data_IF_161653170237
#
_entry.id   IF_161653170237
#
_cell.length_a   1.000
_cell.length_b   1.000
_cell.length_c   1.000
_cell.angle_alpha   90.00
_cell.angle_beta   90.00
_cell.angle_gamma   90.00
#
_symmetry.space_group_name_H-M   'P 1'
#
loop_
_entity.id
_entity.type
_entity.pdbx_description
1 polymer ?
#
# COMPACT_ATOMS: atom_id res chain seq x y z
N UNK A 1 -10.03 12.30 -1.95
CA UNK A 1 -10.43 13.20 -0.79
C UNK A 1 -8.96 14.26 -1.39
N UNK A 2 -9.11 15.56 -0.62
CA UNK A 2 -8.08 16.16 -0.92
C UNK A 2 -7.63 16.86 -0.01
N UNK A 3 -6.66 16.70 1.07
CA UNK A 3 -6.37 17.29 2.26
C UNK A 3 -4.94 17.88 2.45
N UNK A 4 -5.77 19.25 3.07
CA UNK A 4 -4.75 20.30 3.04
C UNK A 4 -4.10 20.37 4.65
N UNK A 5 -2.83 20.50 4.88
CA UNK A 5 -1.59 20.05 5.89
C UNK A 5 -1.31 21.77 6.16
N UNK A 6 -2.15 21.65 6.73
CA UNK A 6 -1.90 23.72 7.82
C UNK A 6 0.11 23.19 8.40
N UNK A 7 0.51 24.86 7.20
CA UNK A 7 2.02 24.78 7.37
C UNK A 7 2.93 23.41 6.68
N UNK A 8 2.38 23.54 6.00
CA UNK A 8 3.02 22.11 5.04
C UNK A 8 4.26 23.04 3.97
N UNK A 9 5.28 22.99 4.21
CA UNK A 9 6.71 23.42 3.33
C UNK A 9 6.30 23.42 1.99
N UNK A 10 6.24 24.45 0.58
CA UNK A 10 6.01 24.52 -0.72
C UNK A 10 7.26 23.47 -1.06
N UNK A 11 6.86 22.91 -2.00
CA UNK A 11 7.86 21.73 -3.06
C UNK A 11 8.95 22.66 -3.16
N UNK A 12 9.04 23.68 -3.41
CA UNK A 12 10.57 24.31 -3.13
C UNK A 12 11.30 23.92 -2.05
N UNK A 13 10.75 24.45 -0.64
CA UNK A 13 10.90 23.98 0.65
C UNK A 13 11.26 23.17 0.67
N UNK A 14 10.95 22.31 0.53
CA UNK A 14 11.18 20.84 0.84
C UNK A 14 12.28 20.29 -0.08
N UNK A 15 12.64 20.63 -1.12
CA UNK A 15 13.48 20.34 -2.46
C UNK A 15 14.85 20.74 -1.61
N UNK A 16 15.01 22.28 -1.06
CA UNK A 16 16.03 22.87 -0.89
C UNK A 16 16.11 22.28 0.19
N UNK A 17 15.60 22.22 1.05
CA UNK A 17 16.16 21.18 2.66
C UNK A 17 16.09 19.47 2.23
N UNK A 18 15.71 19.21 1.43
CA UNK A 18 16.63 17.81 1.33
C UNK A 18 17.41 17.60 0.56
N UNK A 19 18.03 19.06 -0.47
CA UNK A 19 19.36 18.48 -0.83
C UNK A 19 20.67 18.69 -0.12
N UNK A 20 20.35 19.31 0.95
CA UNK A 20 21.57 19.47 2.20
C UNK A 20 21.41 17.89 2.96
N UNK A 21 22.41 17.27 2.32
CA UNK A 21 22.87 16.06 2.50
C UNK A 21 22.79 15.56 4.25
N UNK A 22 22.26 14.52 4.92
CA UNK A 22 22.66 14.07 6.08
C UNK A 22 21.45 15.45 7.53
N UNK A 23 21.17 16.31 6.56
CA UNK A 23 20.41 17.08 7.31
C UNK A 23 19.42 16.19 8.30
N UNK A 24 19.07 17.30 9.29
CA UNK A 24 18.03 16.22 10.27
C UNK A 24 16.04 15.97 9.87
N UNK A 25 16.35 17.45 8.76
CA UNK A 25 15.08 17.29 8.02
C UNK A 25 15.10 16.32 6.72
N UNK A 26 15.70 15.85 6.47
CA UNK A 26 16.16 14.61 5.01
C UNK A 26 15.99 13.52 5.84
N UNK A 27 16.42 13.01 6.76
CA UNK A 27 16.79 11.84 7.83
C UNK A 27 14.54 11.72 8.50
N UNK A 28 14.42 12.79 8.80
CA UNK A 28 12.94 12.84 9.54
C UNK A 28 11.80 12.55 8.00
N UNK A 29 11.93 12.97 7.13
CA UNK A 29 11.47 13.06 5.66
C UNK A 29 11.63 11.53 5.46
N UNK A 30 12.69 11.21 5.29
CA UNK A 30 12.60 9.50 4.76
C UNK A 30 12.07 8.77 5.77
N UNK A 31 12.36 9.07 6.97
CA UNK A 31 11.55 8.47 8.19
C UNK A 31 9.95 8.40 8.46
N UNK A 32 9.70 9.41 8.16
CA UNK A 32 8.16 9.35 8.06
C UNK A 32 7.36 8.97 6.32
N UNK A 33 8.30 9.16 5.80
CA UNK A 33 7.92 8.40 4.42
C UNK A 33 7.74 6.55 4.29
N UNK A 34 8.90 6.50 4.64
CA UNK A 34 8.70 5.22 5.29
C UNK A 34 7.91 4.13 6.22
N UNK A 35 7.41 5.23 6.86
CA UNK A 35 6.31 4.63 8.18
C UNK A 35 5.19 4.73 7.09
N UNK A 36 4.93 4.92 6.21
CA UNK A 36 3.83 5.05 5.70
C UNK A 36 3.51 4.68 3.90
N UNK A 37 4.62 4.69 3.57
CA UNK A 37 4.75 3.85 2.27
C UNK A 37 5.97 2.72 2.36
N UNK A 38 5.19 1.77 2.22
CA UNK A 38 6.09 -0.05 2.25
C UNK A 38 6.17 -0.52 0.31
N UNK A 39 7.37 -0.95 0.43
CA UNK A 39 7.67 -1.44 -1.13
C UNK A 39 7.45 -2.89 -1.02
N UNK A 40 7.08 -3.84 -0.12
CA UNK A 40 7.84 -5.29 0.44
C UNK A 40 6.22 -5.67 1.38
N UNK A 41 6.21 -7.08 1.68
CA UNK A 41 5.68 -7.53 2.18
C UNK A 41 6.25 -7.48 3.93
N UNK A 42 5.34 -7.62 5.24
CA UNK A 42 5.96 -7.73 6.90
C UNK A 42 6.80 -9.00 6.87
N UNK A 43 7.44 -8.86 8.02
CA UNK A 43 8.10 -9.93 8.37
C UNK A 43 9.22 -10.53 7.30
N UNK A 44 9.32 -9.85 6.29
CA UNK A 44 10.59 -10.60 5.33
C UNK A 44 9.95 -11.29 4.40
N UNK A 45 8.66 -11.70 4.62
CA UNK A 45 8.00 -12.82 3.57
C UNK A 45 8.04 -12.69 2.34
N UNK A 46 8.26 -13.56 1.28
CA UNK A 46 8.22 -13.54 -0.32
C UNK A 46 6.89 -13.71 -0.52
N UNK A 47 6.92 -13.26 -2.26
CA UNK A 47 5.41 -13.77 -2.36
C UNK A 47 4.90 -15.42 -2.20
N UNK A 48 5.70 -16.22 -2.30
CA UNK A 48 5.64 -17.42 -2.39
C UNK A 48 5.13 -17.92 -1.05
N UNK A 49 5.65 -17.28 0.15
CA UNK A 49 5.57 -17.62 1.52
C UNK A 49 4.32 -17.45 1.57
N UNK A 50 3.37 -15.76 1.00
CA UNK A 50 2.37 -15.46 1.59
C UNK A 50 1.14 -16.59 0.42
N UNK A 51 1.38 -17.00 -0.77
CA UNK A 51 0.78 -17.75 -1.11
C UNK A 51 1.06 -19.25 -0.51
N UNK A 52 1.67 -19.43 -0.03
CA UNK A 52 1.52 -20.92 0.86
C UNK A 52 0.73 -21.02 2.12
N UNK A 53 0.67 -19.87 2.62
CA UNK A 53 0.00 -19.31 4.13
C UNK A 53 -1.57 -19.43 3.43
N UNK A 54 -2.11 -18.34 2.62
CA UNK A 54 -3.17 -18.33 2.12
C UNK A 54 -3.92 -20.09 1.22
N UNK A 55 -3.25 -20.78 0.93
CA UNK A 55 -3.85 -21.97 0.48
C UNK A 55 -3.92 -23.30 1.87
N UNK A 56 -3.21 -22.81 2.99
CA UNK A 56 -3.09 -23.19 3.93
C UNK A 56 -4.00 -22.85 4.46
N UNK A 57 -4.78 -21.82 5.09
CA UNK A 57 -5.84 -21.11 5.55
C UNK A 57 -7.12 -21.71 4.64
N UNK A 58 -7.10 -22.03 3.40
CA UNK A 58 -8.13 -22.12 2.47
C UNK A 58 -8.37 -23.45 2.40
N UNK A 59 -7.08 -24.63 2.56
CA UNK A 59 -7.18 -25.69 2.78
C UNK A 59 -8.00 -26.41 4.17
N UNK A 60 -7.61 -25.25 5.19
CA UNK A 60 -8.18 -25.57 6.79
C UNK A 60 -9.34 -25.34 6.85
N UNK A 61 -10.07 -24.75 6.18
CA UNK A 61 -11.61 -24.39 6.09
C UNK A 61 -12.42 -25.19 5.39
N UNK A 62 -12.03 -25.60 4.44
CA UNK A 62 -12.46 -26.92 3.36
C UNK A 62 -12.07 -27.95 4.24
N UNK A 63 -11.37 -28.46 5.18
CA UNK A 63 -11.30 -29.75 5.27
C UNK A 63 -12.42 -29.80 6.77
N UNK A 64 -12.71 -28.23 7.08
CA UNK A 64 -13.50 -27.94 8.16
C UNK A 64 -14.94 -28.24 7.87
N UNK A 65 -15.38 -28.40 6.17
CA UNK A 65 -16.15 -28.46 5.70
C UNK A 65 -17.05 -27.07 6.12
N UNK A 66 -15.90 -25.81 6.07
CA UNK A 66 -16.71 -24.34 5.51
C UNK A 66 -15.67 -23.67 4.40
N UNK A 67 -16.02 -22.47 4.26
CA UNK A 67 -15.42 -21.86 2.99
C UNK A 67 -14.68 -20.89 3.72
N UNK A 68 -13.08 -20.59 3.45
CA UNK A 68 -12.85 -19.47 4.07
C UNK A 68 -13.16 -18.46 3.66
N UNK A 69 -13.17 -17.53 4.12
CA UNK A 69 -14.12 -15.72 3.73
C UNK A 69 -12.65 -14.86 3.33
N UNK A 70 -12.10 -14.21 2.47
CA UNK A 70 -10.89 -13.70 2.02
C UNK A 70 -11.28 -12.20 2.96
N UNK A 71 -10.09 -11.23 3.22
CA UNK A 71 -10.06 -10.39 4.02
C UNK A 71 -10.50 -9.27 3.08
N UNK A 72 -10.99 -9.45 1.29
CA UNK A 72 -11.51 -8.41 0.34
C UNK A 72 -12.91 -8.47 0.50
N UNK A 73 -13.33 -9.81 1.45
CA UNK A 73 -14.74 -10.03 1.37
C UNK A 73 -15.41 -9.76 3.02
N UNK A 74 -14.23 -8.87 3.77
CA UNK A 74 -14.76 -8.53 5.11
C UNK A 74 -14.64 -7.18 5.34
N UNK A 75 -15.00 -6.77 6.84
CA UNK A 75 -14.98 -5.14 6.97
C UNK A 75 -13.30 -5.45 8.25
N UNK A 76 -12.77 -4.18 7.90
CA UNK A 76 -11.85 -3.76 8.67
C UNK A 76 -11.91 -4.23 10.21
N UNK A 77 -11.29 -5.03 11.19
CA UNK A 77 -11.12 -4.88 12.38
C UNK A 77 -10.32 -3.50 13.15
N UNK A 78 -11.44 -3.01 14.05
CA UNK A 78 -11.05 -1.93 14.45
C UNK A 78 -9.67 -2.45 15.41
N UNK A 79 -8.53 -1.83 15.84
CA UNK A 79 -7.96 -2.20 16.93
C UNK A 79 -8.32 -2.33 18.72
N UNK A 80 -8.03 -2.86 19.37
CA UNK A 80 -8.26 -2.69 20.90
C UNK A 80 -7.94 -1.11 21.28
N UNK A 81 -8.54 -0.62 22.06
CA UNK A 81 -8.40 0.18 23.22
C UNK A 81 -7.05 0.15 23.68
N UNK A 82 -6.42 1.81 23.47
CA UNK A 82 -5.23 1.66 23.98
C UNK A 82 -4.87 1.66 25.51
N UNK A 83 -4.08 0.85 25.89
CA UNK A 83 -3.54 0.86 27.45
C UNK A 83 -3.30 1.82 27.86
N UNK A 84 -3.79 2.42 29.18
CA UNK A 84 -3.86 3.85 29.90
C UNK A 84 -2.59 3.54 30.45
N UNK A 85 -2.46 2.05 31.24
CA UNK A 85 -1.40 1.94 32.11
C UNK A 85 0.28 1.97 31.83
N UNK A 86 0.42 1.46 30.39
CA UNK A 86 1.36 1.52 30.08
C UNK A 86 1.93 2.72 28.71
N UNK A 87 2.69 2.88 28.42
CA UNK A 87 3.06 3.73 27.08
C UNK A 87 3.77 2.70 26.40
N UNK A 88 3.82 2.67 25.25
CA UNK A 88 4.91 2.29 24.54
C UNK A 88 6.20 1.64 24.55
N UNK A 89 6.33 0.26 24.70
CA UNK A 89 6.99 -0.39 25.18
C UNK A 89 7.77 -0.87 26.91
N UNK A 90 7.38 0.00 27.35
CA UNK A 90 7.49 -0.41 29.03
C UNK A 90 6.41 -1.34 29.78
N UNK A 91 6.00 -2.84 29.04
CA UNK A 91 4.94 -3.49 29.57
C UNK A 91 6.45 -4.61 30.56
N UNK A 92 6.43 -4.92 31.19
CA UNK A 92 7.70 -5.31 32.18
C UNK A 92 6.55 -6.59 33.10
N UNK A 93 5.31 -6.62 32.58
CA UNK A 93 4.32 -6.87 33.77
C UNK A 93 2.93 -7.87 32.34
N UNK A 94 2.48 -9.08 32.53
CA UNK A 94 2.01 -9.33 31.43
C UNK A 94 0.73 -8.90 31.60
N UNK A 95 -0.02 -7.81 30.76
CA UNK A 95 -1.24 -6.80 30.83
C UNK A 95 -2.06 -7.36 29.42
N UNK A 96 -2.86 -8.05 30.17
CA UNK A 96 -3.47 -8.54 29.06
C UNK A 96 -4.43 -7.33 27.71
N UNK A 97 -4.49 -5.67 27.93
CA UNK A 97 -4.78 -4.86 27.00
C UNK A 97 -3.44 -4.87 25.97
N UNK A 98 -2.13 -4.68 26.75
CA UNK A 98 -0.98 -4.63 25.66
C UNK A 98 -0.87 -5.73 25.05
N UNK A 99 -1.49 -7.49 25.27
CA UNK A 99 -1.53 -8.44 24.40
C UNK A 99 -2.47 -8.48 23.46
N UNK A 100 -3.60 -8.01 23.74
CA UNK A 100 -4.68 -7.48 22.72
C UNK A 100 -4.23 -6.88 21.81
N UNK A 101 -3.49 -5.75 22.46
CA UNK A 101 -3.02 -5.02 21.18
C UNK A 101 -1.87 -5.53 20.09
N UNK A 102 -1.00 -6.34 20.75
CA UNK A 102 -0.03 -7.16 20.14
C UNK A 102 -0.38 -8.06 19.14
N UNK A 103 -1.39 -8.93 19.58
CA UNK A 103 -2.13 -10.03 18.71
C UNK A 103 -2.92 -9.30 17.69
N UNK A 104 -3.47 -8.14 17.78
CA UNK A 104 -3.96 -7.39 16.89
C UNK A 104 -3.19 -7.00 15.79
N UNK A 105 -1.70 -6.39 16.39
CA UNK A 105 -0.90 -5.95 15.26
C UNK A 105 -0.06 -7.08 14.66
N UNK A 106 0.02 -8.55 15.22
CA UNK A 106 0.00 -9.82 14.07
C UNK A 106 -0.85 -10.19 13.01
N UNK A 107 -2.35 -9.88 13.60
CA UNK A 107 -3.74 -10.35 13.07
C UNK A 107 -3.12 -9.25 11.64
N UNK A 108 -3.24 -7.60 11.87
CA UNK A 108 -2.93 -6.69 11.32
C UNK A 108 -1.52 -6.86 10.09
N UNK A 109 -0.76 -7.19 10.53
CA UNK A 109 0.10 -7.66 9.71
C UNK A 109 0.42 -8.89 8.40
N UNK A 110 -0.76 -9.79 8.81
CA UNK A 110 -0.62 -11.09 8.64
C UNK A 110 -2.18 -10.86 7.38
N UNK A 111 -2.56 -9.72 7.81
CA UNK A 111 -4.37 -9.47 6.95
C UNK A 111 -3.58 -8.92 5.72
N UNK A 112 -3.00 -7.37 6.16
CA UNK A 112 -2.18 -6.58 5.01
C UNK A 112 -1.23 -7.78 3.81
N UNK A 113 -0.85 -8.64 4.69
CA UNK A 113 -0.01 -9.23 3.40
C UNK A 113 -0.32 -10.38 2.58
N UNK A 114 -1.85 -11.10 3.26
CA UNK A 114 -2.87 -11.32 2.25
C UNK A 114 -3.63 -10.53 1.00
N UNK A 115 -3.78 -9.95 2.14
CA UNK A 115 -4.59 -8.18 0.99
C UNK A 115 -3.70 -8.18 -0.23
N UNK A 116 -2.62 -7.84 0.19
CA UNK A 116 -1.44 -7.31 -1.39
C UNK A 116 -1.54 -8.47 -2.05
N UNK A 117 -0.92 -9.94 -1.52
CA UNK A 117 -1.48 -10.94 -2.21
C UNK A 117 -2.65 -11.24 -2.94
N UNK A 118 -3.80 -10.98 -2.58
CA UNK A 118 -4.78 -10.89 -3.63
C UNK A 118 -5.16 -10.09 -4.15
N UNK A 119 -4.80 -8.39 -4.30
CA UNK A 119 -4.89 -7.45 -4.78
C UNK A 119 -4.33 -6.79 -5.16
N UNK A 120 -2.96 -6.63 -4.46
CA UNK A 120 -2.24 -5.21 -5.25
C UNK A 120 -0.52 -6.26 -6.10
N UNK A 121 -0.52 -8.16 -6.56
CA UNK A 121 0.30 -8.40 -7.31
C UNK A 121 0.12 -8.23 -8.62
N UNK A 122 0.81 -8.07 -9.30
CA UNK A 122 0.96 -7.68 -10.47
C UNK A 122 1.60 -9.18 -11.35
N UNK A 123 0.60 -9.58 -12.64
CA UNK A 123 0.84 -10.70 -13.02
C UNK A 123 0.76 -10.19 -15.04
N UNK A 124 1.59 -10.34 -15.59
CA UNK A 124 1.84 -9.73 -17.37
C UNK A 124 0.41 -10.79 -17.84
N UNK A 125 -0.71 -10.41 -18.34
CA UNK A 125 -1.40 -10.89 -19.21
C UNK A 125 -1.22 -10.27 -20.65
N UNK A 126 -1.73 -10.56 -21.81
CA UNK A 126 -1.58 -10.52 -22.97
C UNK A 126 -2.04 -9.22 -23.51
N UNK A 127 -3.10 -8.64 -22.97
CA UNK A 127 -3.37 -6.56 -22.47
C UNK A 127 -2.17 -6.06 -22.19
N UNK A 128 -0.96 -6.14 -21.11
CA UNK A 128 -0.24 -5.56 -20.82
C UNK A 128 0.39 -5.27 -21.75
N UNK A 129 1.11 -6.80 -22.72
CA UNK A 129 2.08 -6.95 -23.28
C UNK A 129 1.80 -6.79 -24.85
N UNK A 130 0.98 -6.09 -24.99
CA UNK A 130 0.26 -5.66 -26.39
C UNK A 130 0.78 -3.94 -27.00
N UNK A 131 1.92 -3.85 -26.82
CA UNK A 131 2.91 -3.14 -27.08
C UNK A 131 3.80 -2.92 -28.13
N UNK A 132 4.29 -2.18 -29.01
CA UNK A 132 5.62 -2.15 -29.95
C UNK A 132 6.80 -2.86 -29.23
N UNK A 133 6.75 -2.60 -27.79
CA UNK A 133 7.84 -2.70 -27.11
C UNK A 133 8.27 -4.12 -26.31
N UNK A 134 7.01 -4.41 -26.08
CA UNK A 134 6.89 -6.29 -25.78
C UNK A 134 7.26 -5.58 -24.46
N UNK A 135 7.04 -4.91 -23.60
CA UNK A 135 7.16 -4.02 -22.46
C UNK A 135 5.93 -3.96 -21.40
N UNK A 136 5.72 -4.54 -20.18
CA UNK A 136 4.47 -3.76 -19.76
C UNK A 136 3.47 -2.71 -19.75
N UNK A 137 2.87 -2.21 -19.80
CA UNK A 137 2.03 -0.95 -20.21
C UNK A 137 2.09 -0.32 -18.23
N UNK A 138 1.90 -1.48 -17.51
CA UNK A 138 1.76 -0.99 -16.11
C UNK A 138 3.31 -0.86 -15.45
N UNK A 139 4.68 -0.90 -16.05
CA UNK A 139 5.94 -0.74 -15.77
C UNK A 139 6.57 -1.71 -14.75
N UNK A 140 6.11 -2.55 -15.15
CA UNK A 140 6.92 -3.93 -14.69
C UNK A 140 7.77 -5.52 -15.05
N UNK A 141 9.18 -5.44 -14.48
CA UNK A 141 8.69 -5.66 -13.27
C UNK A 141 9.50 -4.07 -12.66
N UNK A 142 9.25 -3.68 -11.33
CA UNK A 142 9.94 -2.42 -10.31
C UNK A 142 10.70 -2.53 -10.28
N UNK A 143 11.82 -1.52 -9.98
CA UNK A 143 13.09 -1.32 -9.67
C UNK A 143 13.16 -1.63 -7.97
N UNK A 144 13.90 -3.07 -7.45
CA UNK A 144 14.19 -3.22 -6.28
C UNK A 144 15.55 -2.38 -5.76
N UNK A 145 15.02 -2.29 -4.69
CA UNK A 145 16.22 -1.09 -3.87
C UNK A 145 15.49 -2.03 -2.06
N UNK A 146 17.07 -1.95 -1.53
CA UNK A 146 17.48 -2.49 -0.58
C UNK A 146 16.71 -1.17 0.45
N UNK A 147 17.58 -0.30 0.36
CA UNK A 147 17.10 0.93 1.29
C UNK A 147 16.20 2.09 0.30
N UNK A 148 16.44 2.89 1.55
CA UNK A 148 15.60 4.86 0.63
C UNK A 148 16.77 5.34 0.82
N UNK A 149 17.00 5.70 -0.54
CA UNK A 149 17.96 6.98 -0.84
C UNK A 149 17.42 8.10 -1.46
N UNK A 150 18.67 9.39 -1.60
CA UNK A 150 18.08 10.67 -1.87
C UNK A 150 19.20 10.92 -3.16
N UNK A 151 18.79 11.24 -4.05
CA UNK A 151 19.56 11.90 -4.95
C UNK A 151 20.16 13.18 -4.92
N UNK A 152 21.46 13.48 -4.62
CA UNK A 152 22.22 14.05 -4.22
C UNK A 152 21.64 15.71 -5.15
N UNK A 153 21.83 15.40 -6.33
CA UNK A 153 21.49 16.46 -7.35
C UNK A 153 20.22 16.65 -7.84
N UNK A 154 19.25 15.91 -7.37
CA UNK A 154 18.13 16.35 -7.85
C UNK A 154 17.15 16.22 -6.67
N UNK A 155 17.21 15.77 -5.37
CA UNK A 155 16.56 15.60 -4.61
C UNK A 155 15.70 14.11 -4.04
N UNK A 156 16.06 14.12 -5.35
CA UNK A 156 14.47 12.51 -5.92
C UNK A 156 14.62 11.94 -4.95
N UNK A 157 13.52 11.00 -4.28
CA UNK A 157 13.46 9.90 -3.19
C UNK A 157 13.50 8.95 -3.58
N UNK A 158 13.93 7.59 -3.82
CA UNK A 158 13.81 6.48 -4.32
C UNK A 158 13.81 5.57 -2.71
N UNK A 159 12.63 5.18 -2.71
CA UNK A 159 11.95 4.45 -1.24
C UNK A 159 12.41 3.32 -1.63
N UNK A 160 12.78 2.45 -0.27
CA UNK A 160 12.98 1.04 -0.76
C UNK A 160 11.96 0.05 -1.20
N UNK A 161 11.66 -0.70 -2.20
CA UNK A 161 11.41 -1.86 -2.72
C UNK A 161 12.04 -3.13 -2.76
N UNK A 162 11.16 -4.07 -1.52
CA UNK A 162 11.69 -4.98 -2.29
C UNK A 162 10.63 -6.02 -2.73
N UNK A 163 9.74 -5.75 -3.41
CA UNK A 163 9.07 -6.43 -4.21
C UNK A 163 8.35 -6.27 -5.39
N UNK A 164 9.25 -6.68 -6.59
CA UNK A 164 9.19 -6.48 -7.79
C UNK A 164 7.74 -6.03 -8.89
N UNK A 165 7.00 -6.81 -8.11
CA UNK A 165 6.33 -7.60 -8.62
C UNK A 165 4.11 -6.84 -7.75
N UNK A 166 4.59 -5.72 -7.49
CA UNK A 166 3.90 -5.30 -6.47
C UNK A 166 4.23 -3.53 -7.10
N UNK A 167 2.60 -2.71 -6.17
CA UNK A 167 3.07 -1.33 -6.28
C UNK A 167 3.44 -0.63 -5.19
N UNK A 168 3.97 0.38 -4.48
CA UNK A 168 4.37 0.77 -3.48
C UNK A 168 2.58 1.14 -2.97
N UNK A 169 2.80 0.93 -1.28
CA UNK A 169 1.48 0.56 -1.16
C UNK A 169 1.44 1.03 0.59
N UNK A 170 0.96 1.70 1.09
CA UNK A 170 0.17 1.83 2.68
C UNK A 170 -0.30 0.70 3.14
N UNK A 171 0.15 0.41 4.41
CA UNK A 171 -0.23 -0.67 5.22
C UNK A 171 -1.87 -0.53 5.80
N UNK A 172 -1.71 0.71 6.33
CA UNK A 172 -3.06 1.14 6.72
C UNK A 172 -4.00 1.41 6.03
N UNK A 173 -3.93 2.19 4.88
CA UNK A 173 -4.50 2.29 3.74
C UNK A 173 -4.79 0.87 2.72
N UNK A 174 -4.33 -0.15 2.52
CA UNK A 174 -4.74 -1.75 2.33
C UNK A 174 -5.27 -2.32 3.24
N UNK A 175 -5.00 -2.00 4.67
CA UNK A 175 -5.76 -2.37 5.31
C UNK A 175 -7.45 -2.06 5.65
N UNK A 176 -7.35 -0.92 5.65
CA UNK A 176 -8.98 -0.23 5.48
C UNK A 176 -9.70 -0.70 4.55
N UNK A 177 -9.46 -0.31 3.38
CA UNK A 177 -9.75 -0.15 2.05
C UNK A 177 -10.21 -1.78 1.07
N UNK A 178 -9.20 -2.65 2.05
CA UNK A 178 -9.30 -4.05 1.36
C UNK A 178 -9.00 -4.34 -0.23
N UNK A 179 -8.66 -3.24 -0.75
CA UNK A 179 -8.29 -3.48 -1.98
C UNK A 179 -6.87 -2.99 -2.55
N UNK A 180 -6.71 -2.95 -4.19
CA UNK A 180 -5.67 -2.68 -4.55
C UNK A 180 -5.69 -0.84 -4.31
N UNK A 181 -4.16 -0.55 -3.53
CA UNK A 181 -3.94 0.70 -3.63
C UNK A 181 -2.06 0.83 -3.99
N UNK A 182 -2.37 2.31 -4.95
CA UNK A 182 -0.80 2.33 -5.04
C UNK A 182 -0.56 4.11 -4.42
N UNK A 183 0.39 4.15 -3.82
CA UNK A 183 1.10 5.25 -2.94
C UNK A 183 2.50 5.33 -4.08
N UNK A 184 1.94 6.88 -4.22
CA UNK A 184 3.49 7.50 -4.62
C UNK A 184 3.51 8.57 -3.91
N UNK A 185 4.77 9.12 -3.71
CA UNK A 185 5.33 10.39 -3.51
C UNK A 185 5.84 11.19 -4.62
N UNK A 186 4.99 12.62 -4.52
CA UNK A 186 5.10 13.03 -5.64
C UNK A 186 5.71 14.59 -5.88
N UNK A 187 6.82 14.66 -5.23
CA UNK A 187 7.67 15.92 -4.97
C UNK A 187 7.95 17.07 -6.19
N UNK A 188 7.41 16.50 -7.10
CA UNK A 188 8.17 17.88 -8.54
C UNK A 188 6.69 17.88 -9.16
N UNK A 189 6.89 19.84 -8.87
CA UNK A 189 5.03 19.91 -9.71
C UNK A 189 4.54 19.31 -11.03
N UNK A 190 6.07 19.18 -11.57
CA UNK A 190 5.56 18.50 -13.16
C UNK A 190 5.07 16.83 -12.79
N UNK A 191 5.33 16.09 -12.10
CA UNK A 191 4.78 15.07 -12.04
C UNK A 191 3.37 15.74 -11.17
N UNK A 192 2.94 16.28 -10.07
CA UNK A 192 1.61 16.46 -9.70
C UNK A 192 0.94 17.19 -10.76
N UNK A 193 1.15 17.86 -11.83
CA UNK A 193 0.71 18.25 -13.23
C UNK A 193 -0.04 17.12 -13.77
N UNK A 194 0.88 16.42 -13.23
CA UNK A 194 0.54 15.30 -14.82
C UNK A 194 -0.38 14.26 -14.07
N UNK A 195 -0.29 14.25 -13.22
CA UNK A 195 -1.27 12.91 -12.16
C UNK A 195 -2.47 13.91 -12.24
N UNK A 196 -2.36 14.88 -11.90
CA UNK A 196 -4.12 16.01 -11.86
C UNK A 196 -4.55 15.51 -13.09
N UNK A 197 -3.93 16.07 -14.18
CA UNK A 197 -4.42 15.86 -15.46
C UNK A 197 -4.58 14.04 -15.94
N UNK A 198 -4.30 13.46 -15.69
CA UNK A 198 -4.43 12.23 -16.07
C UNK A 198 -5.70 11.83 -14.82
N UNK A 199 -6.10 12.20 -13.46
CA UNK A 199 -7.02 11.96 -12.85
C UNK A 199 -8.28 12.40 -13.37
N UNK A 200 -8.13 13.98 -13.63
CA UNK A 200 -9.24 14.64 -14.36
C UNK A 200 -9.60 14.17 -15.48
N UNK A 201 -8.95 13.53 -16.42
CA UNK A 201 -9.07 12.68 -17.78
C UNK A 201 -10.05 11.55 -17.68
N UNK A 202 -9.21 10.76 -16.49
CA UNK A 202 -10.23 9.84 -15.79
C UNK A 202 -11.55 9.81 -15.40
N UNK A 203 -11.72 10.94 -14.52
CA UNK A 203 -13.08 11.28 -13.74
C UNK A 203 -13.90 11.76 -14.75
N UNK A 204 -13.37 12.84 -15.29
CA UNK A 204 -14.41 13.52 -16.85
C UNK A 204 -14.38 12.26 -18.21
N UNK A 205 -13.94 11.40 -17.99
CA UNK A 205 -14.37 10.32 -19.12
C UNK A 205 -16.36 9.92 -18.63
N UNK A 206 -16.89 9.77 -20.15
CA UNK A 206 -18.04 9.50 -19.77
C UNK A 206 -18.63 8.37 -19.09
N UNK A 207 -19.26 8.45 -18.18
CA UNK A 207 -19.50 7.57 -17.13
C UNK A 207 -20.14 6.39 -17.99
N UNK A 208 -19.99 5.28 -17.25
CA UNK A 208 -20.71 3.90 -18.10
C UNK A 208 -22.50 4.60 -18.06
N UNK A 209 -22.95 4.21 -19.19
CA UNK A 209 -24.56 4.89 -19.03
C UNK A 209 -25.58 4.21 -18.07
N UNK A 210 -26.04 5.02 -17.09
CA UNK A 210 -26.91 4.08 -16.49
C UNK A 210 -27.81 2.81 -16.93
N UNK A 211 -28.37 2.70 -18.34
CA UNK A 211 -28.82 1.70 -18.68
C UNK A 211 -27.96 0.63 -18.97
N UNK A 212 -26.96 0.78 -19.16
CA UNK A 212 -25.48 -0.73 -19.13
C UNK A 212 -25.56 -0.95 -17.60
N UNK A 213 -25.70 0.21 -16.44
CA UNK A 213 -25.39 -0.38 -15.18
C UNK A 213 -26.91 -1.47 -14.91
N UNK A 214 -28.15 -0.83 -14.66
CA UNK A 214 -29.07 -1.85 -15.18
C UNK A 214 -29.10 -2.78 -15.64
N UNK A 215 -28.59 -2.70 -16.81
CA UNK A 215 -28.89 -4.04 -17.45
C UNK A 215 -27.96 -5.17 -17.01
N UNK A 216 -26.54 -4.77 -16.04
CA UNK A 216 -26.06 -5.66 -15.43
C UNK A 216 -26.46 -5.96 -13.58
N UNK A 217 -26.97 -5.02 -13.09
CA UNK A 217 -28.02 -5.49 -12.46
C UNK A 217 -29.04 -6.51 -12.52
N UNK A 218 -29.86 -6.20 -13.90
CA UNK A 218 -31.23 -7.22 -14.17
C UNK A 218 -30.59 -8.60 -14.64
N UNK A 219 -28.81 -8.30 -15.16
CA UNK A 219 -28.55 -10.05 -15.14
C UNK A 219 -27.72 -10.76 -14.78
N UNK A 220 -27.71 -10.60 -13.35
CA UNK A 220 -27.79 -10.80 -11.96
C UNK A 220 -28.65 -11.18 -10.89
N UNK A 221 -29.37 -10.39 -11.13
CA UNK A 221 -30.65 -10.89 -10.03
C UNK A 221 -31.95 -11.74 -11.37
#
# INVERSE_FOLDING_TARGET
>A
ILLWIASALTPQEIRDRILEVGSTFQQELVQYLESVHMGEFFDGKSMRDIALEVAERESVSKAAGSRYVPPTETLATPPPKRCTLHREQDCSIICFVCEKTSVWWASFRSTVNELLWRTNRHECGSHCLSNKHGTCKARYPREVRAETTVDPDTGYLNLKKGEAWMNTFSSVLTYILRSNTDVTSLLSGTAIKAVIAYVTDYVTKPQLQMHVLFETVRAVL
#
